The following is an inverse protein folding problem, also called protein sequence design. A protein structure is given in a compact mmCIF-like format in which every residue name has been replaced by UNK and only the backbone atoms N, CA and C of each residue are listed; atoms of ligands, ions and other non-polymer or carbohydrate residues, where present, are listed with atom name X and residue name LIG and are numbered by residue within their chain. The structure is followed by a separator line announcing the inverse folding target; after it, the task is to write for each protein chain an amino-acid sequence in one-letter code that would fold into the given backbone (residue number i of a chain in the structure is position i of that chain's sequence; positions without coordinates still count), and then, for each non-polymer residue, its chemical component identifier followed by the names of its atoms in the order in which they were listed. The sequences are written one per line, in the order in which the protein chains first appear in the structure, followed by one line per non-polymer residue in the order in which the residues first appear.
data_IF_791532952945
#
_entry.id   IF_791532952945
#
_cell.length_a   1.000
_cell.length_b   1.000
_cell.length_c   1.000
_cell.angle_alpha   90.00
_cell.angle_beta   90.00
_cell.angle_gamma   90.00
#
_symmetry.space_group_name_H-M   'P 1'
#
loop_
_entity.id
_entity.type
_entity.pdbx_description
1 polymer ?
#
# COMPACT_ATOMS: atom_id res chain seq x y z
N UNK A 1 -9.84 -5.65 1.47
CA UNK A 1 -8.54 -6.31 0.26
C UNK A 1 -7.59 -6.68 1.02
N UNK A 2 -6.91 -7.82 0.25
CA UNK A 2 -5.51 -8.41 1.33
C UNK A 2 -4.58 -7.43 -0.09
N UNK A 3 -3.37 -6.74 0.86
CA UNK A 3 -2.77 -5.81 0.41
C UNK A 3 -1.42 -6.31 -0.75
N UNK A 4 -1.30 -7.57 0.03
CA UNK A 4 -0.54 -8.43 -1.71
C UNK A 4 -1.42 -8.47 -2.81
N UNK A 5 -2.23 -8.42 -2.86
CA UNK A 5 -3.04 -8.62 -4.11
C UNK A 5 -3.31 -6.96 -4.36
N UNK A 6 -3.34 -6.14 -3.63
CA UNK A 6 -3.27 -4.83 -4.38
C UNK A 6 -1.53 -5.00 -5.77
N UNK A 7 -0.71 -5.16 -4.88
CA UNK A 7 0.19 -4.86 -5.65
C UNK A 7 0.38 -5.82 -6.61
N UNK A 8 -0.18 -7.09 -6.50
CA UNK A 8 0.11 -8.41 -7.48
C UNK A 8 -0.85 -8.49 -8.23
N UNK A 9 -1.97 -7.58 -8.37
CA UNK A 9 -3.10 -6.89 -9.48
C UNK A 9 -1.83 -5.87 -10.31
N UNK A 10 -1.62 -4.95 -10.06
CA UNK A 10 -0.78 -3.68 -10.39
C UNK A 10 0.10 -4.46 -10.90
N UNK A 11 0.89 -5.59 -10.78
CA UNK A 11 1.71 -6.32 -11.58
C UNK A 11 2.00 -6.95 -12.50
N UNK A 12 0.84 -7.54 -13.17
CA UNK A 12 0.31 -7.76 -14.72
C UNK A 12 -0.37 -6.79 -15.27
N UNK A 13 -0.50 -5.46 -14.71
CA UNK A 13 -0.91 -4.60 -15.99
C UNK A 13 -0.23 -3.79 -15.83
N UNK A 14 0.86 -2.94 -15.17
CA UNK A 14 1.44 -2.18 -14.59
C UNK A 14 2.11 -1.84 -16.68
N UNK A 15 2.25 -0.97 -17.17
CA UNK A 15 3.20 -0.69 -18.89
C UNK A 15 5.03 -0.90 -17.76
N UNK A 16 5.50 -1.38 -19.28
CA UNK A 16 6.92 -1.65 -19.38
C UNK A 16 8.02 -0.59 -18.31
N UNK A 17 7.50 0.38 -18.96
CA UNK A 17 7.98 1.70 -19.21
C UNK A 17 7.60 2.46 -17.51
N UNK A 18 6.63 2.35 -16.81
CA UNK A 18 6.25 3.10 -15.94
C UNK A 18 7.20 3.31 -14.77
N UNK A 19 7.54 4.05 -13.74
CA UNK A 19 8.34 4.45 -12.91
C UNK A 19 7.14 3.93 -11.74
N UNK A 20 7.72 3.56 -10.93
CA UNK A 20 7.16 3.28 -9.64
C UNK A 20 7.61 3.69 -8.40
N UNK A 21 6.86 4.90 -7.20
CA UNK A 21 7.59 5.25 -5.81
C UNK A 21 6.94 4.26 -5.21
N UNK A 22 7.34 3.86 -4.01
CA UNK A 22 6.79 3.29 -2.40
C UNK A 22 7.01 4.07 -1.54
N UNK A 23 6.08 4.49 -0.67
CA UNK A 23 6.30 5.00 0.54
C UNK A 23 6.93 4.01 2.08
N UNK A 24 7.75 4.29 2.91
CA UNK A 24 8.28 3.00 3.87
C UNK A 24 6.56 2.58 4.68
N UNK A 25 7.32 1.92 5.77
CA UNK A 25 5.99 0.80 5.64
C UNK A 25 6.06 -0.29 5.24
N UNK A 26 4.63 -0.66 5.27
CA UNK A 26 3.89 -1.88 4.72
C UNK A 26 3.92 -2.13 3.32
N UNK A 27 3.88 -0.67 2.76
CA UNK A 27 3.85 -0.19 1.16
C UNK A 27 5.06 -0.87 0.45
N UNK A 28 6.17 -0.25 1.38
CA UNK A 28 7.33 -0.98 1.02
C UNK A 28 7.95 -2.11 0.80
N UNK A 29 6.80 -3.05 1.88
CA UNK A 29 7.17 -4.49 1.54
C UNK A 29 6.47 -5.10 0.66
N UNK A 30 5.06 -4.43 0.66
CA UNK A 30 4.31 -5.33 -0.79
C UNK A 30 4.82 -4.74 -2.06
N UNK A 31 5.53 -3.79 -2.18
CA UNK A 31 5.98 -3.24 -3.37
C UNK A 31 7.36 -3.95 -3.38
N UNK A 32 7.97 -4.55 -2.45
CA UNK A 32 9.01 -4.95 -2.98
C UNK A 32 9.52 -6.55 -3.09
N UNK A 33 8.42 -7.34 -2.85
CA UNK A 33 7.55 -9.03 -2.72
C UNK A 33 6.99 -9.32 -3.67
N UNK A 34 5.94 -8.21 -4.37
CA UNK A 34 4.99 -8.66 -4.96
C UNK A 34 4.44 -8.18 -6.73
N UNK A 35 5.42 -7.23 -6.83
CA UNK A 35 5.95 -5.80 -8.13
C UNK A 35 7.06 -6.76 -8.94
N UNK A 36 6.74 -6.92 -9.97
CA UNK A 36 7.85 -7.54 -10.99
C UNK A 36 8.32 -6.53 -11.97
N UNK A 37 9.30 -5.83 -11.40
CA UNK A 37 9.79 -4.91 -12.15
C UNK A 37 10.34 -5.34 -13.61
N UNK A 38 10.74 -4.78 -14.95
CA UNK A 38 10.72 -5.43 -16.10
C UNK A 38 10.71 -4.30 -17.19
N UNK A 39 11.31 -4.40 -18.37
CA UNK A 39 11.39 -3.42 -19.29
C UNK A 39 12.53 -2.36 -19.14
N UNK A 40 11.80 -1.27 -19.11
CA UNK A 40 12.79 0.22 -18.40
C UNK A 40 12.30 0.67 -17.51
N UNK A 41 11.14 -0.34 -16.45
CA UNK A 41 10.16 0.47 -15.59
C UNK A 41 11.65 0.69 -14.55
N UNK A 42 11.48 1.67 -13.52
CA UNK A 42 12.34 2.27 -12.54
C UNK A 42 11.24 2.39 -11.33
N UNK A 43 12.00 2.06 -10.24
CA UNK A 43 11.48 2.06 -8.80
C UNK A 43 12.17 3.23 -7.75
N UNK A 44 11.43 3.93 -7.10
CA UNK A 44 12.64 4.91 -5.85
C UNK A 44 11.01 4.21 -4.96
N UNK A 45 12.55 4.60 -3.45
CA UNK A 45 11.84 4.31 -2.07
C UNK A 45 12.55 5.28 -1.20
N UNK A 46 12.32 5.40 0.15
CA UNK A 46 13.37 5.78 1.06
C UNK A 46 14.36 4.62 1.73
N UNK A 47 15.01 4.08 0.86
CA UNK A 47 15.46 2.45 1.25
C UNK A 47 16.66 2.16 2.44
N UNK A 48 16.96 3.99 3.12
CA UNK A 48 18.05 4.26 4.05
C UNK A 48 17.31 4.30 5.41
N UNK A 49 16.68 5.85 5.27
CA UNK A 49 15.90 6.42 6.54
C UNK A 49 14.56 5.69 6.77
N UNK A 50 14.05 5.03 5.74
CA UNK A 50 12.70 4.63 5.54
C UNK A 50 11.62 6.19 5.94
N UNK A 51 11.66 6.69 5.18
CA UNK A 51 10.90 8.00 5.55
C UNK A 51 9.63 8.16 5.11
N UNK A 52 8.65 8.45 6.10
CA UNK A 52 7.12 8.39 5.76
C UNK A 52 6.90 9.07 5.19
N UNK A 53 5.83 9.34 4.21
CA UNK A 53 5.82 10.02 3.58
C UNK A 53 6.61 10.93 2.27
N UNK A 54 6.99 10.17 1.59
CA UNK A 54 8.31 9.61 0.48
C UNK A 54 7.27 10.17 -0.57
N UNK A 55 6.44 9.01 -0.54
CA UNK A 55 5.89 8.18 -1.40
C UNK A 55 5.40 9.37 -2.92
N UNK A 56 4.21 10.08 -2.77
CA UNK A 56 3.78 10.85 -3.53
C UNK A 56 4.64 12.24 -3.63
N UNK A 57 5.77 13.03 -3.21
CA UNK A 57 6.58 13.32 -3.66
C UNK A 57 7.49 13.15 -4.62
N UNK A 58 8.10 11.75 -4.32
CA UNK A 58 8.55 10.98 -5.41
C UNK A 58 8.15 11.00 -6.53
N UNK A 59 6.98 10.45 -6.42
CA UNK A 59 5.83 10.78 -7.74
C UNK A 59 5.94 11.81 -8.40
N UNK A 60 5.57 12.63 -8.05
CA UNK A 60 5.47 13.68 -8.38
C UNK A 60 7.23 14.55 -9.02
N UNK A 61 7.97 14.38 -8.34
CA UNK A 61 9.63 14.63 -9.04
C UNK A 61 9.63 13.85 -9.98
N UNK A 62 9.19 11.58 -9.84
CA UNK A 62 9.35 11.44 -11.19
C UNK A 62 8.90 12.19 -12.50
N UNK A 63 7.27 12.56 -12.16
CA UNK A 63 7.23 13.21 -13.38
C UNK A 63 7.40 14.61 -13.95
N UNK A 64 8.04 15.14 -13.17
CA UNK A 64 8.83 16.21 -13.43
C UNK A 64 10.30 15.70 -14.23
N UNK A 65 10.98 14.73 -14.18
CA UNK A 65 12.31 14.57 -14.31
C UNK A 65 11.59 13.44 -16.06
N UNK A 66 10.36 12.67 -15.66
CA UNK A 66 9.92 11.90 -17.04
C UNK A 66 8.72 12.36 -16.97
N UNK A 67 7.82 13.32 -18.01
CA UNK A 67 7.08 13.80 -18.04
C UNK A 67 5.93 12.82 -19.04
N UNK A 68 6.85 11.50 -19.67
CA UNK A 68 5.84 11.03 -20.78
C UNK A 68 6.05 9.66 -20.20
N UNK A 69 6.68 9.32 -18.98
CA UNK A 69 6.14 8.11 -18.67
C UNK A 69 5.08 8.02 -17.41
N UNK A 70 4.60 6.82 -17.35
CA UNK A 70 3.08 6.68 -16.70
C UNK A 70 3.84 6.81 -14.77
N UNK A 71 3.45 7.12 -14.11
CA UNK A 71 3.92 6.71 -12.28
C UNK A 71 3.13 6.43 -11.69
N UNK A 72 3.21 5.58 -10.69
CA UNK A 72 2.61 4.37 -9.79
C UNK A 72 3.15 5.40 -8.38
N UNK A 73 2.12 5.66 -7.44
CA UNK A 73 2.30 5.54 -6.07
C UNK A 73 2.19 4.54 -5.26
N UNK A 74 3.10 3.82 -4.19
CA UNK A 74 2.27 2.51 -3.58
C UNK A 74 2.42 3.32 -1.84
N UNK A 75 1.11 3.75 -1.28
CA UNK A 75 0.97 4.55 -0.23
C UNK A 75 0.01 4.29 0.59
N UNK A 76 0.76 4.25 2.13
CA UNK A 76 0.09 3.81 2.88
C UNK A 76 -0.57 4.90 3.82
N UNK A 77 -1.90 4.99 4.15
CA UNK A 77 -2.98 6.24 4.87
C UNK A 77 -2.34 7.06 5.87
N UNK A 78 -1.48 6.63 6.63
CA UNK A 78 -0.64 7.15 7.93
C UNK A 78 0.50 8.04 7.45
N UNK A 79 1.01 7.83 5.97
CA UNK A 79 2.39 8.33 5.04
C UNK A 79 1.22 9.50 4.42
N UNK A 80 -0.02 9.39 4.07
CA UNK A 80 -0.92 10.25 3.55
C UNK A 80 -1.39 11.02 3.93
N UNK A 81 -1.95 11.07 5.22
CA UNK A 81 -1.98 11.88 6.63
C UNK A 81 -0.31 12.78 7.14
N UNK A 82 0.57 12.12 6.55
CA UNK A 82 1.79 12.90 6.93
C UNK A 82 1.92 14.28 6.20
N UNK A 83 2.31 13.91 4.63
CA UNK A 83 2.54 14.74 3.62
C UNK A 83 1.97 14.54 2.36
N UNK A 84 1.18 13.37 1.76
CA UNK A 84 0.71 12.93 1.16
C UNK A 84 -0.13 13.85 0.70
N UNK A 85 -1.44 14.04 1.72
CA UNK A 85 -2.32 14.77 1.38
C UNK A 85 -2.22 16.43 0.98
N UNK A 86 -1.18 17.26 1.27
CA UNK A 86 -0.49 18.56 0.80
C UNK A 86 -0.28 18.50 -0.80
N UNK A 87 0.95 16.97 -1.18
CA UNK A 87 1.60 16.74 -2.42
C UNK A 87 0.18 16.42 -3.59
N UNK A 88 -1.04 16.04 -3.13
CA UNK A 88 -2.34 15.80 -4.39
C UNK A 88 -2.59 17.21 -4.85
N UNK A 89 -2.05 18.36 -3.58
CA UNK A 89 -2.54 19.99 -4.24
C UNK A 89 -1.49 20.43 -5.16
N UNK A 90 -0.47 19.72 -5.16
CA UNK A 90 0.68 20.16 -5.71
C UNK A 90 0.48 19.59 -7.14
N UNK A 91 0.28 18.13 -6.91
CA UNK A 91 -0.11 17.38 -7.98
C UNK A 91 -1.08 17.86 -8.95
N UNK A 92 -2.40 18.03 -8.66
CA UNK A 92 -3.06 18.88 -8.83
C UNK A 92 -2.70 20.17 -9.61
N UNK A 93 -2.11 21.31 -9.22
CA UNK A 93 -1.61 21.94 -9.54
C UNK A 93 -0.77 21.88 -10.72
N UNK A 94 0.38 21.03 -11.00
CA UNK A 94 0.78 20.68 -12.05
C UNK A 94 0.96 19.48 -12.97
N UNK A 95 -0.17 18.79 -13.04
CA UNK A 95 -0.44 17.67 -13.84
C UNK A 95 -0.73 18.43 -15.07
N UNK A 96 -1.33 19.60 -15.65
CA UNK A 96 -1.56 19.88 -17.11
C UNK A 96 0.00 20.32 -17.64
N UNK A 97 1.32 19.68 -17.38
CA UNK A 97 2.60 20.24 -17.71
C UNK A 97 3.09 18.89 -18.00
N UNK A 98 2.12 18.08 -17.95
CA UNK A 98 3.07 16.43 -17.91
C UNK A 98 2.16 16.10 -19.23
N UNK A 99 3.11 15.48 -20.30
CA UNK A 99 2.86 14.98 -21.30
C UNK A 99 1.89 13.57 -21.34
N UNK A 100 2.09 12.31 -20.84
CA UNK A 100 1.27 11.31 -19.78
C UNK A 100 0.54 12.01 -18.57
N UNK A 101 -0.46 11.80 -18.32
CA UNK A 101 -1.04 12.32 -17.37
C UNK A 101 -1.62 11.60 -16.39
N UNK A 102 -0.50 10.01 -16.96
CA UNK A 102 -1.06 9.40 -15.78
C UNK A 102 -0.36 9.43 -14.67
N UNK A 103 -0.60 9.48 -13.55
CA UNK A 103 0.03 9.35 -12.46
C UNK A 103 -0.71 8.87 -11.27
N UNK A 104 -0.75 7.84 -11.07
CA UNK A 104 -1.46 7.04 -9.80
C UNK A 104 -0.99 7.23 -8.90
N UNK A 105 -2.09 7.58 -7.31
CA UNK A 105 -1.82 7.36 -6.15
C UNK A 105 -2.70 6.36 -5.81
N UNK A 106 -2.15 4.95 -5.16
CA UNK A 106 -2.37 3.58 -4.74
C UNK A 106 -2.38 3.56 -2.95
N UNK A 107 -3.16 4.06 -2.62
CA UNK A 107 -3.33 4.10 -1.01
C UNK A 107 -4.03 2.64 -0.40
N UNK A 108 -2.96 1.97 0.28
CA UNK A 108 -3.58 1.40 1.02
C UNK A 108 -3.83 1.80 2.06
N UNK A 109 -5.51 1.87 2.29
CA UNK A 109 -6.17 2.02 3.54
C UNK A 109 -6.51 1.01 4.35
N UNK A 110 -6.06 0.96 5.64
CA UNK A 110 -6.22 0.11 6.57
C UNK A 110 -6.42 1.37 8.29
N UNK A 111 -6.13 2.13 8.23
CA UNK A 111 -7.12 2.84 9.50
C UNK A 111 -5.72 2.59 10.51
N UNK A 112 -3.94 1.82 10.21
CA UNK A 112 -3.30 1.43 11.07
C UNK A 112 -2.01 2.00 10.73
N UNK A 113 -1.03 2.27 11.59
CA UNK A 113 0.27 2.08 11.43
C UNK A 113 0.81 0.64 11.08
N UNK A 114 0.32 0.17 10.32
CA UNK A 114 0.52 -1.18 10.05
C UNK A 114 2.04 -2.30 10.50
N UNK A 115 2.88 -1.36 9.58
CA UNK A 115 4.30 -1.75 9.82
C UNK A 115 4.59 -1.53 11.06
N UNK A 116 4.76 -0.66 11.56
CA UNK A 116 4.61 -0.29 13.37
C UNK A 116 4.23 -1.65 14.34
N UNK A 117 2.66 -1.59 14.10
CA UNK A 117 1.77 -2.37 14.58
C UNK A 117 2.66 -4.27 14.58
N UNK A 118 2.71 -4.32 13.41
CA UNK A 118 3.35 -5.96 13.38
C UNK A 118 4.96 -5.77 13.69
N UNK A 119 5.41 -4.88 13.82
CA UNK A 119 7.37 -4.56 14.48
C UNK A 119 6.82 -5.21 15.98
N UNK A 120 6.09 -4.04 16.36
CA UNK A 120 5.83 -4.46 18.16
C UNK A 120 5.41 -5.99 18.24
N UNK A 121 4.51 -6.66 17.38
CA UNK A 121 3.68 -7.90 17.66
C UNK A 121 4.96 -9.15 17.18
N UNK A 122 5.73 -9.25 16.21
CA UNK A 122 6.20 -9.90 16.06
C UNK A 122 8.06 -9.71 16.63
N UNK A 123 8.15 -8.82 16.83
CA UNK A 123 9.72 -8.35 17.42
C UNK A 123 9.63 -7.85 18.89
N UNK A 124 8.47 -7.60 19.07
CA UNK A 124 8.10 -7.22 20.87
C UNK A 124 7.58 -7.89 21.48
N UNK A 125 6.77 -8.79 21.19
CA UNK A 125 5.52 -9.43 22.04
C UNK A 125 4.69 -8.63 22.20
N UNK A 126 4.81 -7.20 22.40
CA UNK A 126 3.82 -6.59 22.73
C UNK A 126 2.44 -6.29 21.95
N UNK A 127 1.56 -6.38 22.22
CA UNK A 127 0.31 -5.83 21.71
C UNK A 127 0.05 -4.53 20.99
N UNK A 128 -0.85 -4.04 19.97
CA UNK A 128 -1.16 -2.88 19.43
C UNK A 128 -1.51 -2.15 20.37
N UNK A 129 -0.79 -0.92 20.31
CA UNK A 129 -1.35 0.41 20.80
C UNK A 129 -2.33 1.35 20.48
N UNK A 130 -3.38 1.14 20.42
CA UNK A 130 -4.07 1.96 19.71
C UNK A 130 -4.03 3.68 19.38
N UNK A 131 -3.92 4.18 20.56
CA UNK A 131 -3.80 5.89 20.77
C UNK A 131 -2.52 6.15 19.80
N UNK A 132 -1.48 5.65 19.63
CA UNK A 132 -0.60 5.68 19.19
C UNK A 132 -0.43 5.23 17.44
N UNK A 133 -0.83 4.31 17.06
CA UNK A 133 -0.99 3.30 15.83
C UNK A 133 -2.24 4.03 15.21
N UNK A 134 -3.79 3.70 15.61
CA UNK A 134 -4.49 4.45 14.73
C UNK A 134 -4.73 5.49 14.40
N UNK A 135 -5.11 5.20 12.70
CA UNK A 135 -4.83 7.01 11.73
C UNK A 135 -6.55 6.69 11.63
N UNK A 136 -7.06 8.14 11.67
CA UNK A 136 -8.39 8.79 11.54
C UNK A 136 -8.77 8.01 10.31
N UNK A 137 -10.12 7.97 10.14
CA UNK A 137 -10.60 7.52 8.43
C UNK A 137 -10.90 8.96 7.96
N UNK A 138 -10.56 8.49 6.71
CA UNK A 138 -11.23 9.48 5.57
C UNK A 138 -11.29 8.96 4.65
N UNK A 139 -12.16 9.65 3.21
CA UNK A 139 -12.15 9.18 1.72
C UNK A 139 -11.28 10.29 1.90
N UNK A 140 -10.43 9.77 0.77
CA UNK A 140 -8.77 9.74 0.05
C UNK A 140 -8.97 9.80 -1.28
N UNK A 141 -10.46 9.26 -1.81
CA UNK A 141 -10.56 9.35 -3.29
C UNK A 141 -11.88 10.50 -3.10
N UNK A 142 -12.71 11.16 -2.00
CA UNK A 142 -13.34 11.95 -2.14
C UNK A 142 -12.64 13.49 -2.07
N UNK A 143 -11.62 13.32 -1.52
CA UNK A 143 -10.23 14.46 -1.30
C UNK A 143 -10.00 14.64 -2.42
N UNK A 144 -9.22 13.59 -3.50
CA UNK A 144 -9.00 13.68 -4.92
C UNK A 144 -9.38 14.77 -5.85
N UNK A 145 -11.02 14.07 -5.82
CA UNK A 145 -12.07 14.31 -6.65
C UNK A 145 -12.38 16.46 -6.25
N UNK A 146 -12.36 16.03 -4.67
CA UNK A 146 -12.70 17.94 -4.15
C UNK A 146 -11.24 18.63 -4.72
N UNK A 147 -10.28 18.56 -5.24
CA UNK A 147 -9.34 19.42 -5.65
C UNK A 147 -9.22 19.26 -7.30
N UNK A 148 -10.06 18.86 -7.79
CA UNK A 148 -10.35 18.63 -9.15
C UNK A 148 -9.04 16.86 -10.39
N UNK A 149 -8.73 16.01 -8.97
CA UNK A 149 -8.21 14.64 -9.56
C UNK A 149 -9.64 13.98 -9.84
N UNK A 150 -8.98 12.66 -10.30
CA UNK A 150 -9.67 11.59 -10.58
C UNK A 150 -9.77 10.62 -9.44
N UNK A 151 -10.64 10.09 -8.93
CA UNK A 151 -10.18 9.22 -7.63
C UNK A 151 -11.41 7.87 -7.63
N UNK A 152 -10.71 6.96 -7.13
CA UNK A 152 -11.36 5.77 -6.96
C UNK A 152 -11.32 4.83 -5.39
N UNK A 153 -12.56 4.77 -5.32
CA UNK A 153 -12.62 4.27 -3.84
C UNK A 153 -13.06 2.52 -4.21
N UNK A 154 -11.98 1.60 -3.21
CA UNK A 154 -12.47 0.08 -3.50
C UNK A 154 -12.07 -1.01 -2.24
N UNK A 155 -13.29 -1.70 -1.81
CA UNK A 155 -13.56 -2.17 -0.93
C UNK A 155 -13.86 -3.47 -0.91
N UNK A 156 -13.82 -4.37 -2.01
CA UNK A 156 -14.17 -5.92 -2.65
C UNK A 156 -12.96 -5.98 -3.52
N UNK A 157 -12.18 -7.32 -3.18
CA UNK A 157 -11.35 -8.02 -3.81
C UNK A 157 -11.48 -7.53 -5.61
N UNK A 158 -13.03 -7.91 -5.80
CA UNK A 158 -13.36 -8.72 -7.02
C UNK A 158 -13.48 -7.10 -8.15
N UNK A 159 -13.46 -5.74 -7.60
CA UNK A 159 -13.27 -4.56 -8.38
C UNK A 159 -12.01 -4.18 -8.60
N UNK A 160 -10.56 -4.64 -7.67
CA UNK A 160 -9.21 -4.17 -7.82
C UNK A 160 -8.93 -4.29 -8.88
N UNK A 161 -9.18 -5.01 -9.94
CA UNK A 161 -8.71 -5.46 -11.49
C UNK A 161 -9.40 -4.24 -12.40
N UNK A 162 -10.37 -4.27 -12.04
CA UNK A 162 -10.98 -2.92 -12.83
C UNK A 162 -10.79 -1.90 -12.73
N UNK A 163 -10.48 -1.82 -11.48
CA UNK A 163 -10.58 0.29 -10.68
C UNK A 163 -8.64 0.15 -11.04
N UNK A 164 -7.91 -0.37 -11.45
CA UNK A 164 -6.10 -0.68 -12.21
C UNK A 164 -6.23 -0.47 -13.29
N UNK A 165 -7.69 -1.05 -13.85
CA UNK A 165 -7.55 -1.02 -15.61
C UNK A 165 -7.72 0.47 -15.63
N UNK A 166 -8.48 1.08 -15.08
CA UNK A 166 -9.19 2.40 -15.22
C UNK A 166 -8.39 3.61 -14.23
N UNK A 167 -7.89 3.32 -13.63
CA UNK A 167 -6.08 3.98 -13.05
C UNK A 167 -5.50 4.30 -14.07
N UNK A 168 -4.77 3.12 -14.50
CA UNK A 168 -3.97 3.26 -15.30
C UNK A 168 -4.17 3.47 -17.00
N UNK A 169 -5.33 4.27 -17.57
CA UNK A 169 -5.96 4.54 -18.63
C UNK A 169 -6.49 6.23 -18.29
N UNK A 170 -6.53 6.18 -16.77
CA UNK A 170 -6.70 7.95 -16.61
C UNK A 170 -6.07 8.70 -17.26
N UNK A 171 -7.13 9.86 -17.48
CA UNK A 171 -6.55 11.31 -18.29
C UNK A 171 -5.94 12.52 -17.77
N UNK A 172 -6.02 11.99 -16.50
CA UNK A 172 -5.54 12.95 -15.32
C UNK A 172 -5.35 11.98 -14.07
N UNK A 173 -3.96 12.80 -13.13
CA UNK A 173 -3.52 12.21 -11.93
C UNK A 173 -4.90 11.92 -11.15
N UNK A 174 -5.07 10.34 -10.77
CA UNK A 174 -6.00 9.82 -9.85
C UNK A 174 -5.41 9.24 -8.30
N UNK A 175 -6.32 8.88 -7.34
CA UNK A 175 -6.23 8.45 -6.32
C UNK A 175 -7.23 7.09 -6.45
N UNK A 176 -6.35 5.98 -6.26
CA UNK A 176 -7.21 4.32 -5.69
C UNK A 176 -7.04 4.44 -4.42
N UNK A 177 -7.73 4.59 -4.02
CA UNK A 177 -8.33 4.25 -1.95
C UNK A 177 -8.73 3.10 -2.03
N UNK A 178 -7.88 2.13 -1.81
CA UNK A 178 -8.17 0.34 -1.14
C UNK A 178 -7.98 0.24 -0.19
N UNK A 179 -9.47 -0.02 0.37
CA UNK A 179 -9.58 -0.32 1.85
C UNK A 179 -8.91 -1.93 1.65
N UNK A 180 -8.00 -2.13 2.49
CA UNK A 180 -7.04 -3.25 2.50
C UNK A 180 -7.24 -3.57 4.49
N UNK A 181 -6.98 -5.18 4.31
CA UNK A 181 -6.78 -5.81 5.98
C UNK A 181 -6.00 -5.70 6.55
N UNK A 182 -5.64 -4.75 7.52
CA UNK A 182 -4.63 -4.65 8.36
C UNK A 182 -4.01 -5.92 9.10
N UNK A 183 -5.21 -6.87 9.38
CA UNK A 183 -4.18 -8.61 9.82
C UNK A 183 -3.69 -9.20 9.03
N UNK A 184 -3.44 -8.71 7.65
CA UNK A 184 -2.22 -9.69 6.79
C UNK A 184 -1.02 -8.81 7.19
N UNK A 185 -0.14 -9.59 7.72
CA UNK A 185 1.24 -9.41 8.19
C UNK A 185 1.99 -8.87 7.09
N UNK A 186 2.60 -7.44 7.16
CA UNK A 186 4.00 -7.60 6.31
C UNK A 186 5.18 -8.39 6.49
N UNK A 187 5.27 -9.50 6.74
CA UNK A 187 6.31 -10.30 7.37
C UNK A 187 6.73 -10.98 6.03
N UNK A 188 8.34 -11.21 6.24
CA UNK A 188 8.30 -12.16 4.59
C UNK A 188 8.12 -13.58 5.14
N UNK A 189 7.93 -14.47 3.77
CA UNK A 189 6.77 -15.66 4.45
C UNK A 189 7.98 -16.64 4.97
N UNK A 190 8.98 -16.31 5.54
CA UNK A 190 9.56 -17.32 7.04
C UNK A 190 9.69 -16.69 7.65
N UNK A 191 8.43 -16.19 8.58
CA UNK A 191 8.52 -16.18 9.94
C UNK A 191 9.20 -16.95 10.97
N UNK A 192 10.35 -16.51 11.44
CA UNK A 192 11.31 -17.23 12.02
C UNK A 192 10.26 -17.69 13.27
N UNK A 193 10.40 -19.09 14.37
CA UNK A 193 10.29 -19.33 15.79
C UNK A 193 10.43 -18.01 16.72
N UNK A 194 11.39 -16.92 16.64
CA UNK A 194 11.25 -16.21 17.84
C UNK A 194 9.81 -15.12 17.86
N UNK A 195 9.83 -14.95 16.45
CA UNK A 195 8.69 -13.92 15.97
C UNK A 195 7.10 -14.42 16.12
N UNK A 196 6.83 -15.81 16.06
CA UNK A 196 5.81 -16.60 15.94
C UNK A 196 5.95 -16.45 17.68
N UNK A 197 6.74 -16.90 18.64
CA UNK A 197 6.95 -16.74 19.95
C UNK A 197 6.13 -14.87 20.12
N UNK A 198 6.81 -14.29 19.97
CA UNK A 198 6.73 -12.96 20.03
C UNK A 198 5.26 -12.84 19.88
N UNK A 199 4.50 -13.20 18.49
CA UNK A 199 3.29 -12.80 18.19
C UNK A 199 2.19 -13.28 19.12
N UNK A 200 2.65 -14.73 19.30
CA UNK A 200 1.55 -15.60 20.26
C UNK A 200 1.18 -14.71 21.66
N UNK A 201 2.39 -13.84 22.32
CA UNK A 201 2.94 -13.47 23.38
C UNK A 201 2.19 -12.10 23.16
N UNK A 202 1.82 -10.97 22.30
CA UNK A 202 1.23 -10.29 21.84
C UNK A 202 -0.47 -10.54 22.20
N UNK A 203 -1.05 -11.54 21.30
CA UNK A 203 -2.40 -11.97 21.50
C UNK A 203 -3.02 -12.54 22.89
N UNK A 204 -1.62 -13.14 23.64
CA UNK A 204 -2.07 -13.49 25.09
C UNK A 204 -2.07 -12.61 25.57
N UNK A 205 -1.14 -11.63 25.68
CA UNK A 205 -0.85 -10.00 26.50
C UNK A 205 -2.08 -9.03 26.00
N UNK A 206 -3.37 -9.07 25.50
CA UNK A 206 -4.57 -8.74 25.19
C UNK A 206 -4.73 -7.88 23.78
N UNK A 207 -4.10 -8.11 23.27
CA UNK A 207 -3.92 -7.36 21.74
C UNK A 207 -5.59 -7.25 21.58
N UNK A 208 -6.04 -5.77 20.64
CA UNK A 208 -7.35 -5.67 20.60
C UNK A 208 -7.92 -6.93 19.59
N UNK A 209 -6.97 -6.85 18.47
CA UNK A 209 -7.37 -7.85 17.41
C UNK A 209 -6.58 -9.22 17.31
N UNK A 210 -6.30 -9.46 18.55
CA UNK A 210 -6.16 -11.19 18.85
C UNK A 210 -7.16 -11.95 17.63
N UNK A 211 -8.71 -11.95 18.02
CA UNK A 211 -9.38 -13.07 17.45
C UNK A 211 -9.03 -12.89 16.31
N UNK A 212 -8.62 -11.45 15.26
CA UNK A 212 -8.80 -11.28 13.52
C UNK A 212 -7.74 -12.06 13.34
N UNK A 213 -6.78 -11.98 14.35
CA UNK A 213 -5.36 -12.25 13.85
C UNK A 213 -5.41 -13.84 13.75
N UNK A 214 -5.92 -14.46 14.51
CA UNK A 214 -6.28 -15.83 14.79
C UNK A 214 -7.22 -16.49 13.29
N UNK A 215 -7.74 -15.72 13.18
CA UNK A 215 -9.09 -16.29 12.49
C UNK A 215 -7.90 -16.05 11.00
N UNK A 216 -7.70 -14.93 10.93
CA UNK A 216 -6.92 -14.38 9.75
C UNK A 216 -5.42 -15.57 9.09
N UNK A 217 -5.01 -16.30 10.68
CA UNK A 217 -3.84 -16.87 10.59
C UNK A 217 -4.06 -18.84 10.11
N UNK A 218 -5.63 -18.79 10.52
CA UNK A 218 -6.56 -20.29 9.77
C UNK A 218 -6.62 -20.33 8.47
N UNK A 219 -7.53 -18.82 8.12
CA UNK A 219 -7.50 -18.73 6.64
C UNK A 219 -6.56 -19.09 5.58
N UNK A 220 -5.19 -18.61 6.35
CA UNK A 220 -3.75 -18.39 5.23
C UNK A 220 -3.66 -19.69 5.54
N UNK A 221 -3.32 -20.53 6.50
CA UNK A 221 -3.35 -22.45 6.22
C UNK A 221 -4.29 -22.81 5.61
N UNK A 222 -5.34 -22.97 5.93
CA UNK A 222 -6.15 -23.33 4.90
C UNK A 222 -6.17 -22.90 3.50
N UNK A 223 -5.67 -21.79 2.99
CA UNK A 223 -5.44 -21.72 1.60
C UNK A 223 -4.30 -22.46 1.29
N UNK A 224 -2.69 -22.93 1.82
CA UNK A 224 -1.96 -22.55 1.98
C UNK A 224 -2.06 -24.68 1.41
N UNK A 225 -3.21 -24.91 2.55
CA UNK A 225 -3.21 -26.73 1.96
C UNK A 225 -3.96 -27.26 1.03
N UNK A 226 -4.98 -26.44 0.42
CA UNK A 226 -5.61 -26.20 -0.92
C UNK A 226 -4.99 -26.20 -1.60
N UNK A 227 -4.12 -25.26 -2.09
CA UNK A 227 -2.83 -24.65 -3.07
C UNK A 227 -1.84 -25.94 -3.29
N UNK A 228 -1.35 -27.17 -1.90
CA UNK A 228 -0.43 -27.57 -1.77
C UNK A 228 -1.16 -29.07 -2.24
N UNK A 229 -2.50 -29.51 -2.32
CA UNK A 229 -3.23 -30.72 -2.83
C UNK A 229 -3.05 -30.43 -4.53
N UNK A 230 -2.54 -29.77 -4.92
CA UNK A 230 -3.35 -28.88 -6.71
C UNK A 230 -1.53 -29.31 -7.64
N UNK A 231 -0.56 -29.92 -6.70
CA UNK A 231 0.45 -29.97 -7.50
C UNK A 231 1.01 -31.75 -7.09
#
# INVERSE_FOLDING_TARGET
VNPMRIVWELSSRIPDNAIVTADSGSAANWYARDLRMRGTMRGSLSGTLATMGCGVPYAIGAKFACPDRPVVALVGDGAMQMNGMAELLTMAKYANQWHDPRCVVCILHNNDLNQVTWELRAMGGAPKFVPSQAIPDMSYADFARSIGLEGITVYMPDELGSAWDRALAATRPIVLDVHCDPEVPPIPPHATWDQIKSTTEAVLGGDPDAWRMIVQGLKTKMQEFAVGRRR
#
